data_IF_276930486998
#
_entry.id   IF_276930486998
#
_cell.length_a   1.000
_cell.length_b   1.000
_cell.length_c   1.000
_cell.angle_alpha   90.00
_cell.angle_beta   90.00
_cell.angle_gamma   90.00
#
_symmetry.space_group_name_H-M   'P 1'
#
loop_
_entity.id
_entity.type
_entity.pdbx_description
1 polymer ?
#
# COMPACT_ATOMS: atom_id res chain seq x y z
N UNK A 1 -15.06 9.01 -1.50
CA UNK A 1 -14.05 9.70 -1.28
C UNK A 1 -12.75 8.84 -1.65
N UNK A 2 -11.82 9.29 -2.65
CA UNK A 2 -10.71 8.29 -2.62
C UNK A 2 -10.17 7.52 -1.72
N UNK A 3 -9.82 6.76 -1.91
CA UNK A 3 -8.55 5.76 -0.79
C UNK A 3 -7.59 5.91 -1.23
N UNK A 4 -6.60 6.00 -0.40
CA UNK A 4 -5.19 6.30 -0.46
C UNK A 4 -4.48 5.07 0.66
N UNK A 5 -3.66 4.62 -0.13
CA UNK A 5 -2.48 3.22 0.38
C UNK A 5 -1.55 3.61 0.72
N UNK A 6 -0.81 3.70 2.00
CA UNK A 6 0.28 4.06 2.45
C UNK A 6 1.23 3.02 2.60
N UNK A 7 2.27 2.50 1.86
CA UNK A 7 3.38 1.88 1.99
C UNK A 7 4.55 1.75 2.48
N UNK A 8 5.12 1.44 3.76
CA UNK A 8 6.12 1.81 4.11
C UNK A 8 6.89 0.39 4.18
N UNK A 9 7.96 0.67 2.75
CA UNK A 9 9.20 -0.41 2.56
C UNK A 9 9.95 -0.32 3.70
N UNK A 10 10.34 -1.54 3.91
CA UNK A 10 11.71 -2.12 4.35
C UNK A 10 12.50 -2.95 3.22
N UNK A 11 13.28 -3.60 4.06
CA UNK A 11 14.14 -4.21 3.79
C UNK A 11 13.69 -5.69 2.99
N UNK A 12 12.72 -6.30 4.55
CA UNK A 12 12.55 -7.39 4.28
C UNK A 12 10.52 -7.82 4.70
N UNK A 13 10.11 -6.31 4.45
CA UNK A 13 8.84 -6.17 5.28
C UNK A 13 8.39 -4.90 4.74
N UNK A 14 6.89 -5.18 4.18
CA UNK A 14 6.40 -3.84 3.74
C UNK A 14 4.90 -3.88 4.38
N UNK A 15 4.95 -2.40 5.15
CA UNK A 15 3.68 -2.13 5.87
C UNK A 15 2.52 -0.91 5.41
N UNK A 16 1.24 -1.94 4.90
CA UNK A 16 0.75 -1.45 4.40
C UNK A 16 -0.79 -0.84 5.02
N UNK A 17 -1.54 0.55 5.27
CA UNK A 17 -2.45 1.24 5.52
C UNK A 17 -3.09 1.95 4.32
N UNK A 18 -4.07 1.80 4.62
CA UNK A 18 -5.34 2.27 4.14
C UNK A 18 -6.00 3.40 4.53
N UNK A 19 -6.47 4.36 4.05
CA UNK A 19 -7.26 5.50 4.04
C UNK A 19 -8.05 5.84 3.21
N UNK A 20 -9.34 5.74 3.83
CA UNK A 20 -10.70 6.47 3.09
C UNK A 20 -11.06 7.49 3.70
N UNK A 21 -10.26 8.63 3.98
CA UNK A 21 -11.13 9.39 3.78
C UNK A 21 -11.23 10.22 5.43
N UNK A 22 -11.24 9.07 6.23
CA UNK A 22 -11.70 9.38 7.99
C UNK A 22 -11.35 8.61 8.32
N UNK A 23 -10.64 7.42 8.06
CA UNK A 23 -9.75 6.74 8.98
C UNK A 23 -9.12 5.78 8.35
N UNK A 24 -7.61 5.27 9.38
CA UNK A 24 -6.92 4.50 8.74
C UNK A 24 -7.39 2.97 8.81
N UNK A 25 -7.11 1.81 7.67
CA UNK A 25 -7.49 1.11 8.09
C UNK A 25 -6.73 0.11 9.01
N UNK A 26 -6.44 -1.30 9.70
CA UNK A 26 -5.62 -1.95 10.53
C UNK A 26 -4.11 -2.09 8.86
N UNK A 27 -3.19 -1.69 9.94
CA UNK A 27 -1.98 -2.26 9.11
C UNK A 27 -1.80 -3.47 8.75
N UNK A 28 -1.57 -4.21 7.81
CA UNK A 28 -1.27 -5.55 7.27
C UNK A 28 0.21 -5.63 6.88
N UNK A 29 0.87 -6.17 6.90
CA UNK A 29 2.42 -6.63 6.83
C UNK A 29 2.51 -7.55 5.67
N UNK A 30 3.29 -7.31 4.77
CA UNK A 30 3.69 -8.20 3.27
C UNK A 30 5.13 -8.62 3.42
N UNK A 31 5.39 -9.56 2.92
CA UNK A 31 7.16 -9.61 2.69
C UNK A 31 7.14 -9.28 1.24
N UNK A 32 8.45 -8.74 1.26
CA UNK A 32 9.18 -8.49 -0.26
C UNK A 32 9.11 -9.65 -1.44
N UNK A 33 8.76 -10.62 -0.75
CA UNK A 33 9.16 -11.73 -1.91
C UNK A 33 7.41 -11.73 -2.93
N UNK A 34 7.87 -12.38 -3.82
CA UNK A 34 6.95 -12.12 -5.06
C UNK A 34 5.47 -12.55 -5.10
N UNK A 35 5.26 -13.88 -3.71
CA UNK A 35 3.96 -13.70 -4.00
C UNK A 35 3.24 -12.97 -3.03
N UNK A 36 3.95 -12.62 -1.75
CA UNK A 36 3.21 -11.55 -1.19
C UNK A 36 3.14 -10.69 -2.03
N UNK A 37 3.68 -9.77 -2.75
CA UNK A 37 3.51 -8.48 -3.38
C UNK A 37 2.50 -8.87 -4.45
N UNK A 38 2.52 -10.13 -4.66
CA UNK A 38 0.71 -9.82 -5.58
C UNK A 38 -0.21 -10.58 -5.00
N UNK A 39 -0.17 -10.88 -3.57
CA UNK A 39 -1.20 -10.62 -2.53
C UNK A 39 -1.68 -9.48 -2.37
N UNK A 40 -0.34 -8.35 -2.09
CA UNK A 40 -0.67 -7.18 -1.96
C UNK A 40 -1.40 -6.12 -3.11
N UNK A 41 -0.99 -6.73 -4.21
CA UNK A 41 -1.16 -6.28 -5.22
C UNK A 41 -3.23 -6.34 -5.28
N UNK A 42 -3.83 -7.40 -5.02
CA UNK A 42 -4.45 -7.77 -5.25
C UNK A 42 -5.82 -7.37 -3.70
N UNK A 43 -5.03 -7.50 -2.82
CA UNK A 43 -5.59 -6.89 -1.68
C UNK A 43 -6.11 -5.15 -1.93
N UNK A 44 -4.96 -4.11 -2.39
CA UNK A 44 -5.02 -2.49 -3.26
C UNK A 44 -6.22 -2.91 -4.01
N UNK A 45 -6.32 -4.02 -4.86
CA UNK A 45 -7.34 -3.83 -6.19
C UNK A 45 -8.91 -4.23 -5.30
N UNK A 46 -9.03 -5.21 -4.32
CA UNK A 46 -10.13 -5.22 -4.01
C UNK A 46 -10.75 -4.27 -3.04
N UNK A 47 -9.48 -3.30 -2.52
CA UNK A 47 -10.18 -2.83 -1.56
C UNK A 47 -10.28 -1.42 -2.10
N UNK A 48 -10.28 -1.26 -3.27
CA UNK A 48 -10.54 0.23 -4.53
C UNK A 48 -9.52 1.13 -4.55
N UNK A 49 -8.21 1.26 -3.99
CA UNK A 49 -7.37 2.29 -3.62
C UNK A 49 -6.88 2.50 -5.20
N UNK A 50 -6.97 3.91 -5.12
CA UNK A 50 -6.95 5.15 -5.82
C UNK A 50 -5.24 4.98 -6.79
N UNK A 51 -5.12 5.47 -5.10
CA UNK A 51 -3.40 5.99 -4.79
C UNK A 51 -2.67 5.67 -4.04
N UNK A 52 -1.28 5.09 -4.21
CA UNK A 52 -0.22 4.71 -3.28
C UNK A 52 1.06 5.80 -3.08
N UNK A 53 1.07 5.98 -1.72
CA UNK A 53 2.43 6.78 -1.45
C UNK A 53 3.34 5.47 -0.97
N UNK A 54 4.37 5.54 -1.36
CA UNK A 54 5.52 5.00 -1.21
C UNK A 54 6.69 5.38 -0.49
N UNK A 55 6.99 4.93 1.25
CA UNK A 55 7.89 5.30 1.90
C UNK A 55 9.21 4.71 1.68
N UNK A 56 10.41 4.79 1.25
CA UNK A 56 11.11 3.88 1.53
C UNK A 56 12.62 4.96 1.88
N UNK A 57 13.44 4.16 2.76
CA UNK A 57 14.57 5.03 3.35
C UNK A 57 15.34 6.05 2.51
N UNK A 58 14.02 7.71 3.23
CA UNK A 58 14.56 8.66 2.45
C UNK A 58 13.53 8.79 0.80
N UNK A 59 13.17 8.09 0.45
CA UNK A 59 12.66 7.97 -1.06
C UNK A 59 11.04 8.31 -0.54
N UNK A 60 10.18 9.04 -1.19
CA UNK A 60 8.90 9.00 -1.36
C UNK A 60 8.37 8.95 -2.48
N UNK A 61 7.58 8.08 -2.87
CA UNK A 61 6.61 7.98 -3.98
C UNK A 61 5.46 7.93 -4.10
N UNK A 62 4.59 9.11 -4.53
CA UNK A 62 3.42 8.84 -5.22
C UNK A 62 3.04 8.38 -6.49
N UNK A 63 2.13 7.06 -6.17
CA UNK A 63 1.65 6.65 -8.10
C UNK A 63 -0.03 6.25 -7.65
N UNK A 64 -0.70 6.77 -8.83
CA UNK A 64 -1.70 6.40 -9.06
C UNK A 64 -2.01 5.55 -9.69
N UNK A 65 -3.21 4.87 -9.27
CA UNK A 65 -3.57 3.02 -9.19
C UNK A 65 -4.45 3.30 -10.48
N UNK A 66 -4.29 2.93 -11.75
CA UNK A 66 -4.91 3.25 -12.23
C UNK A 66 -5.42 1.46 -13.19
N UNK A 67 -6.94 1.44 -13.11
CA UNK A 67 -7.57 -0.14 -13.25
C UNK A 67 -8.37 -0.32 -14.15
#
# INVERSE_FOLDING_TARGET
MKKVCGLDVHKDNIFCAIYNGENYSEVKEFTTMTPDIYSMGEYLQLEGVEEIALESTGIYWIAVWDL
#
